data_IF_848457791971
#
_entry.id   IF_848457791971
#
_cell.length_a   1.000
_cell.length_b   1.000
_cell.length_c   1.000
_cell.angle_alpha   90.00
_cell.angle_beta   90.00
_cell.angle_gamma   90.00
#
_symmetry.space_group_name_H-M   'P 1'
#
loop_
_entity.id
_entity.type
_entity.pdbx_description
1 polymer ?
#
# COMPACT_ATOMS: atom_id res chain seq x y z
N UNK A 1 -13.25 -7.42 3.24
CA UNK A 1 -13.87 -7.29 4.44
C UNK A 1 -13.24 -5.48 4.34
N UNK A 2 -12.57 -4.82 3.85
CA UNK A 2 -11.83 -3.57 3.98
C UNK A 2 -12.22 -2.90 3.40
N UNK A 3 -13.14 -3.32 2.26
CA UNK A 3 -13.62 -1.85 2.03
C UNK A 3 -15.47 -1.82 2.46
N UNK A 4 -15.77 -2.72 3.43
CA UNK A 4 -16.57 -3.02 3.98
C UNK A 4 -16.78 -2.14 4.91
N UNK A 5 -15.13 -2.19 6.04
CA UNK A 5 -14.90 -1.24 6.75
C UNK A 5 -15.09 -0.14 6.42
N UNK A 6 -14.25 0.58 5.33
CA UNK A 6 -14.73 1.71 4.80
C UNK A 6 -16.21 2.34 4.97
N UNK A 7 -16.64 1.80 4.50
CA UNK A 7 -17.86 1.79 4.15
C UNK A 7 -19.10 2.13 5.06
N UNK A 8 -18.83 1.64 6.27
CA UNK A 8 -19.27 1.17 7.66
C UNK A 8 -18.87 2.28 8.77
N UNK A 9 -17.81 2.79 8.27
CA UNK A 9 -16.82 3.17 9.35
C UNK A 9 -17.93 5.08 9.84
N UNK A 10 -18.19 5.48 10.42
CA UNK A 10 -18.15 6.46 11.34
C UNK A 10 -17.13 8.18 11.41
N UNK A 11 -15.90 7.41 11.94
CA UNK A 11 -14.81 8.51 12.14
C UNK A 11 -14.71 9.75 11.12
N UNK A 12 -13.67 10.77 11.48
CA UNK A 12 -13.26 11.60 10.58
C UNK A 12 -12.58 11.02 9.55
N UNK A 13 -11.27 9.79 10.61
CA UNK A 13 -10.71 9.24 10.02
C UNK A 13 -10.60 7.76 9.58
N UNK A 14 -10.05 7.14 8.80
CA UNK A 14 -9.90 5.69 8.96
C UNK A 14 -8.57 5.15 9.41
N UNK A 15 -8.16 4.37 9.45
CA UNK A 15 -7.43 3.10 10.19
C UNK A 15 -7.62 2.16 9.83
N UNK A 16 -6.16 1.33 9.39
CA UNK A 16 -6.46 -0.31 8.99
C UNK A 16 -5.40 -1.26 10.02
N UNK A 17 -6.00 -2.07 10.93
CA UNK A 17 -4.86 -3.41 10.99
C UNK A 17 -5.09 -4.46 10.61
N UNK A 18 -4.01 -5.21 9.71
CA UNK A 18 -3.88 -6.20 10.10
C UNK A 18 -4.21 -7.70 11.23
N UNK A 19 -4.95 -8.21 10.84
CA UNK A 19 -5.28 -9.45 12.38
C UNK A 19 -3.90 -9.99 12.77
N UNK A 20 -3.42 -9.91 11.88
CA UNK A 20 -1.59 -10.72 12.11
C UNK A 20 -0.89 -9.94 12.42
N UNK A 21 -0.89 -9.09 12.50
CA UNK A 21 0.07 -7.81 13.26
C UNK A 21 -0.35 -7.17 14.24
N UNK A 22 0.80 -5.86 14.88
CA UNK A 22 0.70 -5.98 16.55
C UNK A 22 0.61 -4.27 15.88
N UNK A 23 -0.04 -3.32 16.85
CA UNK A 23 0.16 -1.82 16.94
C UNK A 23 0.54 -1.06 18.35
N UNK A 24 1.28 -0.31 18.08
CA UNK A 24 1.05 0.96 19.49
C UNK A 24 0.16 0.96 19.85
N UNK A 25 -0.50 0.80 21.11
CA UNK A 25 -1.64 1.27 21.41
C UNK A 25 -2.33 2.53 21.52
N UNK A 26 -1.16 3.63 21.17
CA UNK A 26 -1.38 4.90 21.32
C UNK A 26 -1.48 5.55 19.71
N UNK A 27 -1.00 4.58 18.80
CA UNK A 27 -0.77 4.67 17.69
C UNK A 27 -1.80 5.89 16.91
N UNK A 28 -2.91 5.47 16.74
CA UNK A 28 -4.07 6.29 15.99
C UNK A 28 -4.22 7.50 16.93
N UNK A 29 -4.50 7.01 17.62
CA UNK A 29 -4.21 8.71 18.77
C UNK A 29 -3.24 9.11 17.97
N UNK A 30 -1.95 9.49 18.44
CA UNK A 30 -0.86 10.30 18.21
C UNK A 30 -1.09 10.33 16.52
N UNK A 31 -1.20 9.44 15.36
CA UNK A 31 -1.66 9.66 14.15
C UNK A 31 -2.45 10.72 14.00
N UNK A 32 -3.41 10.73 14.54
CA UNK A 32 -4.78 11.52 14.87
C UNK A 32 -4.49 13.24 14.71
N UNK A 33 -3.84 13.08 16.82
CA UNK A 33 -3.68 14.35 16.24
C UNK A 33 -2.47 15.11 15.70
N UNK A 34 -1.91 14.60 15.10
CA UNK A 34 -0.81 15.16 13.90
C UNK A 34 -1.72 15.36 12.98
N UNK A 35 -2.79 14.71 12.18
CA UNK A 35 -3.68 14.93 11.04
C UNK A 35 -4.27 15.87 11.73
N UNK A 36 -4.97 16.37 12.39
CA UNK A 36 -5.87 17.59 13.41
C UNK A 36 -4.79 18.69 13.53
N UNK A 37 -3.56 18.47 13.74
CA UNK A 37 -2.80 19.56 14.12
C UNK A 37 -2.33 20.53 12.66
N UNK A 38 -2.02 19.45 11.68
CA UNK A 38 -1.61 19.87 10.54
C UNK A 38 -2.65 19.91 9.60
N UNK A 39 -4.06 19.59 9.79
CA UNK A 39 -4.85 19.60 9.04
C UNK A 39 -4.47 18.58 7.67
N UNK A 40 -3.97 17.47 7.76
CA UNK A 40 -3.79 16.35 6.81
C UNK A 40 -5.10 15.52 6.40
N UNK A 41 -4.95 14.91 4.65
CA UNK A 41 -5.81 14.03 4.44
C UNK A 41 -4.99 12.86 4.77
N UNK A 42 -3.98 12.52 4.98
CA UNK A 42 -3.37 11.43 5.27
C UNK A 42 -2.08 11.81 6.21
N UNK A 43 -2.00 10.86 7.25
CA UNK A 43 -0.66 10.73 8.54
C UNK A 43 0.45 9.18 7.99
N UNK A 44 1.05 8.92 7.67
CA UNK A 44 1.81 7.42 7.73
C UNK A 44 2.87 7.56 8.65
N UNK A 45 3.07 6.17 9.20
CA UNK A 45 3.98 6.19 10.52
C UNK A 45 5.13 4.99 9.70
N UNK A 46 6.12 4.78 11.18
CA UNK A 46 7.25 3.78 10.72
C UNK A 46 6.79 2.71 11.42
N UNK A 47 7.48 1.70 11.04
CA UNK A 47 6.77 0.33 11.10
C UNK A 47 8.44 -1.03 11.40
N UNK A 48 8.03 -2.05 12.40
CA UNK A 48 9.49 -2.66 12.76
C UNK A 48 9.07 -3.93 11.46
N UNK A 49 10.18 -4.74 10.89
CA UNK A 49 10.01 -5.97 10.68
C UNK A 49 10.07 -6.75 11.96
N UNK A 50 9.57 -7.60 12.30
CA UNK A 50 9.71 -9.17 13.26
C UNK A 50 9.73 -10.29 12.37
N UNK A 51 10.67 -10.87 13.18
CA UNK A 51 10.50 -12.68 12.91
C UNK A 51 10.34 -13.20 13.95
N UNK A 52 9.46 -14.11 13.98
CA UNK A 52 9.10 -15.13 14.84
C UNK A 52 10.01 -15.94 15.11
N UNK A 53 11.06 -16.51 15.57
CA UNK A 53 11.73 -17.99 15.90
C UNK A 53 11.44 -18.73 16.60
N UNK A 54 11.85 -19.89 17.31
CA UNK A 54 10.98 -20.95 17.84
C UNK A 54 11.34 -20.58 19.53
N UNK A 55 12.33 -19.76 19.81
CA UNK A 55 12.73 -19.08 21.00
C UNK A 55 12.30 -17.63 21.44
N UNK A 56 12.04 -17.07 20.46
CA UNK A 56 11.82 -15.94 20.88
C UNK A 56 11.26 -14.66 19.31
N UNK A 57 11.22 -13.69 19.49
CA UNK A 57 10.44 -12.67 18.37
C UNK A 57 12.02 -11.41 18.42
N UNK A 58 12.39 -11.40 17.10
CA UNK A 58 13.26 -10.68 16.85
C UNK A 58 12.79 -9.54 15.29
N UNK A 59 13.79 -8.67 16.23
CA UNK A 59 13.05 -7.27 15.18
C UNK A 59 14.69 -7.65 14.32
N UNK A 60 14.05 -7.74 12.95
CA UNK A 60 14.92 -7.76 11.47
C UNK A 60 15.33 -6.50 11.55
N UNK A 61 14.45 -4.63 11.28
CA UNK A 61 14.61 -3.57 11.13
C UNK A 61 13.37 -3.18 11.17
N UNK A 62 13.93 -1.88 11.22
CA UNK A 62 12.41 -0.54 11.21
C UNK A 62 12.81 0.09 9.83
N UNK A 63 11.26 0.14 9.37
CA UNK A 63 10.75 0.31 8.02
C UNK A 63 10.42 2.03 8.10
N UNK A 64 10.23 3.17 7.24
CA UNK A 64 9.38 3.91 7.11
C UNK A 64 10.06 4.80 5.89
N UNK A 65 9.18 5.88 6.32
CA UNK A 65 9.15 7.30 5.91
C UNK A 65 10.65 8.59 6.39
N UNK A 66 11.69 8.80 6.28
CA UNK A 66 12.63 9.92 6.69
C UNK A 66 12.27 11.30 6.59
N UNK A 67 11.44 11.49 5.56
CA UNK A 67 11.31 13.00 5.61
C UNK A 67 9.46 13.05 5.33
N UNK A 68 9.27 14.29 5.34
CA UNK A 68 8.02 14.68 4.90
C UNK A 68 7.60 14.27 3.28
N UNK A 69 6.22 14.28 2.82
CA UNK A 69 6.47 14.44 1.16
C UNK A 69 6.40 15.60 0.88
N UNK A 70 6.95 16.08 -0.30
CA UNK A 70 7.00 17.40 -0.86
C UNK A 70 5.88 17.74 -1.99
N UNK A 71 5.06 16.79 -2.45
CA UNK A 71 3.94 16.21 -2.99
C UNK A 71 2.96 15.26 -3.49
N UNK A 72 2.41 15.53 -3.76
CA UNK A 72 1.29 14.37 -4.44
C UNK A 72 2.17 13.64 -5.28
N UNK A 73 2.73 13.61 -6.19
CA UNK A 73 4.06 13.15 -7.29
C UNK A 73 4.68 12.49 -6.33
N UNK A 74 5.60 12.81 -4.92
CA UNK A 74 6.52 12.23 -4.73
C UNK A 74 6.16 10.88 -3.50
N UNK A 75 4.61 10.99 -3.43
CA UNK A 75 3.98 9.88 -3.41
C UNK A 75 3.83 9.02 -3.98
N UNK A 76 4.28 8.70 -5.22
CA UNK A 76 4.25 8.10 -6.63
C UNK A 76 5.72 7.40 -7.21
N UNK A 77 6.69 8.07 -6.08
CA UNK A 77 7.85 7.87 -7.24
C UNK A 77 8.65 6.70 -5.99
N UNK A 78 8.37 7.14 -4.70
CA UNK A 78 8.57 5.58 -3.57
C UNK A 78 7.63 5.14 -2.89
N UNK A 79 6.26 4.31 -3.04
CA UNK A 79 5.21 4.30 -2.50
C UNK A 79 5.49 3.22 -1.28
N UNK A 80 4.73 3.76 -0.68
CA UNK A 80 5.05 2.60 0.92
C UNK A 80 3.14 2.39 0.83
N UNK A 81 3.12 1.31 0.27
CA UNK A 81 1.34 0.94 -0.18
C UNK A 81 0.61 0.28 0.70
N UNK A 82 1.67 -0.20 1.97
CA UNK A 82 0.53 -0.66 3.13
C UNK A 82 -0.84 0.32 3.60
N UNK A 83 -1.74 -0.44 3.48
CA UNK A 83 -2.55 0.57 4.29
C UNK A 83 -2.82 0.47 6.14
N UNK A 84 -1.77 -0.32 6.92
CA UNK A 84 -1.68 -0.76 8.19
C UNK A 84 -1.17 0.45 8.61
N UNK A 85 -0.04 0.73 8.38
CA UNK A 85 0.65 1.95 8.72
C UNK A 85 -0.14 3.65 8.33
N UNK A 86 -1.39 3.60 7.99
CA UNK A 86 -1.76 5.12 7.45
C UNK A 86 -2.88 5.24 8.21
N UNK A 87 -3.55 6.72 8.88
CA UNK A 87 -4.37 7.43 8.38
C UNK A 87 -5.34 7.89 7.46
N UNK A 88 -6.23 8.03 7.41
CA UNK A 88 -6.96 8.54 5.79
C UNK A 88 -8.19 9.29 6.29
N UNK A 89 -8.07 10.59 5.94
CA UNK A 89 -9.03 11.00 6.19
C UNK A 89 -10.43 10.62 5.01
N UNK A 90 -11.49 10.23 6.14
CA UNK A 90 -12.50 9.07 5.54
C UNK A 90 -13.29 9.63 4.24
N UNK A 91 -13.86 10.87 4.02
CA UNK A 91 -14.10 11.91 2.92
C UNK A 91 -13.78 11.57 1.80
N UNK A 92 -12.51 11.11 1.58
CA UNK A 92 -11.37 11.30 1.01
C UNK A 92 -12.00 9.68 -0.31
N UNK A 93 -11.91 8.87 0.53
CA UNK A 93 -12.02 7.65 0.30
C UNK A 93 -13.10 6.95 -0.35
N UNK A 94 -14.97 7.69 0.47
CA UNK A 94 -16.27 7.34 -0.01
C UNK A 94 -16.15 8.43 -1.01
N UNK A 95 -16.05 9.63 -1.10
CA UNK A 95 -16.87 10.64 -2.10
C UNK A 95 -15.95 10.75 -3.60
N UNK A 96 -14.92 9.65 -3.14
CA UNK A 96 -14.13 9.70 -4.74
C UNK A 96 -14.23 8.27 -5.36
N UNK A 97 -14.80 7.15 -4.29
CA UNK A 97 -15.17 6.09 -5.18
C UNK A 97 -13.71 5.58 -4.98
N UNK A 98 -12.53 5.30 -4.37
CA UNK A 98 -11.43 4.72 -3.77
C UNK A 98 -11.62 3.76 -2.93
N UNK A 99 -11.34 2.62 -3.57
CA UNK A 99 -11.72 1.44 -3.24
C UNK A 99 -10.42 0.19 -2.93
N UNK A 100 -10.39 -0.81 -2.26
CA UNK A 100 -9.70 -2.18 -2.92
C UNK A 100 -10.13 -3.11 -3.86
N UNK A 101 -9.69 -3.11 -5.12
CA UNK A 101 -10.24 -4.17 -6.04
C UNK A 101 -9.93 -5.45 -5.47
N UNK A 102 -11.60 -6.35 -5.53
CA UNK A 102 -11.79 -7.17 -4.80
C UNK A 102 -11.75 -8.64 -6.09
N UNK A 103 -10.63 -9.55 -5.30
CA UNK A 103 -10.17 -10.88 -5.63
C UNK A 103 -8.81 -11.13 -6.10
N UNK A 104 -8.22 -9.87 -6.07
CA UNK A 104 -7.07 -9.59 -6.92
C UNK A 104 -5.93 -10.23 -5.44
N UNK A 105 -5.06 -10.28 -5.29
CA UNK A 105 -3.37 -9.92 -4.80
C UNK A 105 -2.69 -8.85 -4.94
N UNK A 106 -2.25 -7.91 -4.24
CA UNK A 106 -1.48 -6.50 -4.80
C UNK A 106 -3.25 -5.27 -4.66
N UNK A 107 -3.99 -5.40 -4.03
CA UNK A 107 -4.99 -4.18 -3.53
C UNK A 107 -4.67 -3.29 -3.28
N UNK A 108 -3.91 -3.42 -2.10
CA UNK A 108 -3.17 -2.06 -1.06
C UNK A 108 -2.34 -1.55 -2.06
N UNK A 109 -1.89 -2.00 -3.24
CA UNK A 109 -1.40 -1.29 -4.38
C UNK A 109 -2.17 -0.35 -5.01
N UNK A 110 -3.24 -0.68 -5.70
CA UNK A 110 -4.29 0.16 -6.27
C UNK A 110 -4.85 0.75 -5.33
N UNK A 111 -5.23 0.50 -4.32
CA UNK A 111 -5.86 1.67 -2.84
C UNK A 111 -5.47 2.49 -2.63
N UNK A 112 -3.88 2.13 -2.73
CA UNK A 112 -3.02 3.46 -2.20
C UNK A 112 -2.72 4.64 -3.50
N UNK A 113 -2.23 3.91 -4.38
CA UNK A 113 -2.07 4.74 -5.68
C UNK A 113 -3.41 5.60 -6.30
N UNK A 114 -4.67 4.93 -6.20
CA UNK A 114 -5.87 5.25 -6.31
C UNK A 114 -6.66 6.88 -5.50
N UNK A 115 -5.91 6.59 -4.12
CA UNK A 115 -6.07 7.43 -3.33
C UNK A 115 -5.25 9.27 -3.47
N UNK A 116 -3.64 9.03 -4.09
CA UNK A 116 -3.05 9.95 -4.51
C UNK A 116 -3.46 11.38 -4.78
N UNK A 117 -4.14 10.98 -5.29
CA UNK A 117 -5.14 12.29 -6.84
C UNK A 117 -5.64 13.37 -5.74
N UNK A 118 -6.12 12.71 -4.71
CA UNK A 118 -7.40 13.22 -3.57
C UNK A 118 -6.39 14.06 -2.24
N UNK A 119 -5.48 13.18 -1.86
CA UNK A 119 -4.45 13.76 -0.83
C UNK A 119 -3.72 14.91 -1.02
N UNK A 120 -3.99 16.06 -0.63
CA UNK A 120 -3.90 17.28 -0.61
C UNK A 120 -2.38 17.73 -0.15
N UNK A 121 -2.72 17.04 1.52
CA UNK A 121 -1.96 17.11 2.22
C UNK A 121 -1.41 16.31 3.18
N UNK A 122 -0.47 15.58 3.10
CA UNK A 122 0.44 14.26 4.04
C UNK A 122 1.11 14.48 4.94
N UNK A 123 1.20 14.40 5.92
CA UNK A 123 2.35 14.08 6.82
C UNK A 123 2.69 12.96 7.44
N UNK A 124 3.93 12.92 8.14
CA UNK A 124 4.76 11.71 8.58
C UNK A 124 4.80 11.40 10.34
N UNK A 125 4.28 10.63 10.84
CA UNK A 125 4.88 10.83 12.03
C UNK A 125 6.35 9.59 12.25
N UNK A 126 7.45 10.11 12.56
CA UNK A 126 8.66 9.71 13.29
C UNK A 126 8.56 9.03 13.91
N UNK A 127 8.02 7.53 14.11
CA UNK A 127 7.97 7.01 14.84
C UNK A 127 7.71 5.39 14.39
N UNK A 128 7.94 4.65 15.15
CA UNK A 128 7.40 3.29 14.56
C UNK A 128 6.36 2.78 15.17
N UNK A 129 5.29 2.53 14.68
CA UNK A 129 4.01 1.97 15.53
C UNK A 129 3.80 0.88 15.13
N UNK A 130 3.96 -0.23 14.21
CA UNK A 130 3.48 -1.03 13.82
C UNK A 130 4.73 -2.41 13.80
N UNK A 131 3.97 -3.52 14.17
CA UNK A 131 5.09 -4.52 14.39
C UNK A 131 4.32 -5.52 13.08
N UNK A 132 5.39 -5.74 12.17
CA UNK A 132 4.79 -6.59 10.93
C UNK A 132 5.47 -7.76 11.25
N UNK A 133 4.60 -9.26 11.36
CA UNK A 133 5.12 -10.09 11.48
C UNK A 133 5.98 -10.71 10.22
N UNK A 134 7.08 -11.28 9.56
CA UNK A 134 7.32 -12.15 8.94
C UNK A 134 7.31 -13.62 8.88
N UNK A 135 6.31 -13.87 8.64
CA UNK A 135 6.03 -15.80 8.79
C UNK A 135 5.84 -16.19 7.28
N UNK A 136 6.67 -17.23 7.50
CA UNK A 136 6.43 -18.67 6.01
C UNK A 136 5.39 -18.69 5.64
N UNK A 137 4.30 -19.05 6.15
CA UNK A 137 3.44 -19.13 5.55
C UNK A 137 2.43 -17.55 5.28
N UNK A 138 3.20 -16.71 5.19
CA UNK A 138 2.62 -15.22 4.71
C UNK A 138 2.13 -15.17 3.46
N UNK A 139 1.16 -15.00 2.65
CA UNK A 139 1.01 -14.79 1.26
C UNK A 139 2.00 -14.06 0.71
N UNK A 140 2.40 -13.18 1.18
CA UNK A 140 4.23 -12.73 0.04
C UNK A 140 4.85 -13.79 0.16
N UNK A 141 4.91 -15.25 0.97
CA UNK A 141 5.70 -15.86 0.49
C UNK A 141 5.13 -17.46 -0.72
N UNK A 142 3.72 -16.93 -0.79
CA UNK A 142 3.08 -18.22 -1.46
C UNK A 142 3.07 -17.74 -3.17
N UNK A 143 3.87 -16.74 -3.28
CA UNK A 143 4.44 -16.47 -4.62
C UNK A 143 4.58 -17.35 -5.46
N UNK A 144 4.48 -18.72 -5.53
CA UNK A 144 4.84 -19.98 -6.51
C UNK A 144 3.25 -19.71 -7.34
N UNK A 145 2.44 -18.99 -6.60
CA UNK A 145 0.84 -19.08 -7.26
C UNK A 145 0.88 -18.32 -8.33
N UNK A 146 -0.11 -18.97 -9.21
CA UNK A 146 -0.72 -18.10 -10.68
C UNK A 146 -1.31 -16.56 -10.26
N UNK A 147 -1.22 -16.43 -9.58
CA UNK A 147 -1.76 -15.01 -8.85
C UNK A 147 -0.72 -14.33 -8.74
N UNK A 148 0.73 -14.23 -8.92
CA UNK A 148 1.37 -13.00 -9.39
C UNK A 148 0.92 -12.33 -10.78
N UNK A 149 0.73 -12.62 -11.19
CA UNK A 149 0.13 -11.81 -12.68
C UNK A 149 -0.99 -11.03 -12.65
N UNK A 150 -1.40 -10.79 -11.01
CA UNK A 150 -2.48 -10.12 -10.30
C UNK A 150 -2.22 -8.72 -10.65
N UNK A 151 -0.15 -8.84 -11.21
CA UNK A 151 0.03 -7.36 -10.85
C UNK A 151 0.02 -6.15 -11.94
N UNK A 152 -0.03 -7.16 -12.68
CA UNK A 152 -0.74 -6.54 -14.27
C UNK A 152 -2.07 -6.07 -14.36
N UNK A 153 -3.16 -7.04 -13.79
CA UNK A 153 -4.73 -6.21 -13.80
C UNK A 153 -4.61 -4.86 -12.14
N UNK A 154 -4.05 -4.94 -11.83
CA UNK A 154 -3.51 -3.89 -10.77
C UNK A 154 -3.31 -2.64 -11.48
N UNK A 155 -2.13 -3.04 -11.93
CA UNK A 155 -1.94 -1.64 -12.67
C UNK A 155 -2.57 -1.02 -13.51
N UNK A 156 -3.59 -2.20 -14.46
CA UNK A 156 -4.43 -1.81 -15.37
C UNK A 156 -5.63 -0.93 -14.88
N UNK A 157 -6.25 -1.94 -13.47
CA UNK A 157 -7.20 -0.82 -12.60
C UNK A 157 -6.34 -0.14 -12.07
N UNK A 158 -5.52 0.81 -11.89
CA UNK A 158 -4.69 2.17 -11.45
C UNK A 158 -4.90 2.68 -12.88
N UNK A 159 -4.54 2.57 -13.90
CA UNK A 159 -4.40 3.13 -15.29
C UNK A 159 -6.00 3.96 -15.56
N UNK A 160 -6.98 2.69 -15.42
CA UNK A 160 -8.91 3.29 -15.87
C UNK A 160 -8.63 4.29 -14.95
N UNK A 161 -8.35 3.68 -13.46
CA UNK A 161 -9.15 5.05 -12.55
C UNK A 161 -8.31 6.34 -12.75
N UNK A 162 -6.87 6.29 -13.17
CA UNK A 162 -7.14 7.72 -13.42
C UNK A 162 -7.41 8.14 -14.84
N UNK A 163 -7.22 7.56 -15.68
CA UNK A 163 -8.08 7.97 -17.56
C UNK A 163 -9.50 8.54 -16.45
N UNK A 164 -10.27 7.75 -16.24
CA UNK A 164 -11.31 7.96 -16.02
C UNK A 164 -12.22 9.36 -14.92
N UNK A 165 -11.00 9.31 -14.25
CA UNK A 165 -11.26 10.61 -13.10
C UNK A 165 -10.28 11.83 -13.91
N UNK A 166 -10.09 11.60 -15.17
CA UNK A 166 -9.06 13.30 -15.39
C UNK A 166 -7.54 13.21 -14.60
N UNK A 167 -7.20 12.81 -14.22
CA UNK A 167 -5.88 12.78 -13.65
C UNK A 167 -4.39 12.24 -14.42
N UNK A 168 -4.38 11.08 -15.30
CA UNK A 168 -3.81 10.65 -16.44
C UNK A 168 -2.42 11.75 -17.02
N UNK A 169 -3.06 12.76 -17.53
CA UNK A 169 -2.27 13.61 -18.27
C UNK A 169 -1.24 14.48 -17.24
N UNK A 170 -1.88 14.56 -15.65
CA UNK A 170 -1.23 15.31 -14.60
C UNK A 170 -0.15 14.33 -14.23
N UNK A 171 -0.29 13.13 -14.11
CA UNK A 171 0.74 12.13 -13.25
C UNK A 171 1.56 11.10 -14.51
N UNK A 172 1.20 11.42 -15.51
CA UNK A 172 1.68 10.21 -16.62
C UNK A 172 2.94 9.90 -16.30
N UNK A 173 3.81 11.04 -16.12
CA UNK A 173 5.40 10.29 -15.87
C UNK A 173 5.84 9.68 -14.71
N UNK A 174 4.94 9.86 -13.28
CA UNK A 174 5.22 9.40 -12.75
C UNK A 174 4.47 7.85 -12.28
N UNK A 175 3.41 7.78 -13.46
CA UNK A 175 2.39 6.73 -13.38
C UNK A 175 3.10 5.74 -13.80
N UNK A 176 4.02 6.38 -15.25
CA UNK A 176 4.97 5.93 -15.90
C UNK A 176 6.32 4.80 -15.26
N UNK A 177 6.88 5.70 -14.60
CA UNK A 177 7.90 5.55 -13.52
C UNK A 177 7.57 4.65 -12.83
N UNK A 178 6.49 4.23 -12.44
CA UNK A 178 5.85 3.59 -10.96
C UNK A 178 5.59 2.01 -11.83
N UNK A 179 5.25 2.20 -13.02
CA UNK A 179 4.63 0.87 -13.96
C UNK A 179 6.10 0.26 -14.39
N UNK A 180 6.95 0.75 -14.68
CA UNK A 180 8.08 0.12 -14.87
C UNK A 180 8.89 -0.28 -13.41
N UNK A 181 8.66 0.50 -13.05
CA UNK A 181 9.57 0.29 -11.53
C UNK A 181 8.82 -0.74 -10.83
N UNK A 182 8.03 -1.55 -10.77
CA UNK A 182 7.32 -2.69 -10.54
C UNK A 182 7.18 -3.83 -11.64
N UNK A 183 6.84 -3.50 -12.84
CA UNK A 183 7.70 -4.42 -13.88
C UNK A 183 8.87 -5.13 -13.86
N UNK A 184 9.22 -4.48 -13.84
CA UNK A 184 10.48 -4.48 -14.11
C UNK A 184 11.61 -4.82 -12.44
N UNK A 185 11.80 -4.10 -11.57
CA UNK A 185 12.28 -4.48 -10.55
C UNK A 185 12.08 -4.99 -8.97
N UNK A 186 10.00 -6.06 -9.57
CA UNK A 186 9.56 -6.24 -8.17
C UNK A 186 8.78 -7.45 -8.79
N UNK A 187 8.04 -7.28 -10.15
CA UNK A 187 7.20 -8.26 -10.96
C UNK A 187 8.23 -9.31 -11.42
N UNK A 188 9.40 -8.98 -11.93
CA UNK A 188 10.65 -10.25 -12.46
C UNK A 188 10.67 -10.81 -11.70
N UNK A 189 11.16 -10.33 -10.73
CA UNK A 189 12.10 -11.56 -9.07
C UNK A 189 11.22 -12.17 -8.81
N UNK A 190 9.48 -12.36 -8.64
CA UNK A 190 8.56 -12.93 -8.34
C UNK A 190 8.29 -13.84 -9.60
N UNK A 191 8.05 -13.29 -10.80
CA UNK A 191 7.57 -13.98 -11.99
C UNK A 191 8.94 -15.06 -12.33
N UNK A 192 9.85 -15.27 -11.47
CA UNK A 192 11.11 -16.38 -11.96
C UNK A 192 11.08 -17.26 -10.79
N UNK A 193 10.32 -16.91 -9.58
CA UNK A 193 9.98 -17.71 -8.28
C UNK A 193 8.96 -18.91 -8.71
N UNK A 194 8.21 -18.66 -10.61
CA UNK A 194 6.87 -19.31 -10.72
C UNK A 194 7.23 -20.70 -10.93
N UNK A 195 6.25 -21.93 -10.68
CA UNK A 195 7.58 -23.30 -10.66
C UNK A 195 6.57 -23.69 -12.48
N UNK A 196 5.71 -22.98 -12.52
CA UNK A 196 5.03 -23.09 -13.70
C UNK A 196 5.77 -22.45 -14.97
N UNK A 197 6.41 -23.24 -16.23
CA UNK A 197 7.37 -23.03 -17.13
C UNK A 197 5.99 -22.09 -17.93
N UNK A 198 5.03 -22.45 -18.15
CA UNK A 198 4.27 -22.07 -19.28
C UNK A 198 4.06 -20.78 -18.60
N UNK A 199 3.64 -21.08 -17.50
CA UNK A 199 3.04 -19.39 -16.89
C UNK A 199 3.78 -18.76 -16.68
N UNK A 200 5.12 -18.91 -16.43
CA UNK A 200 6.02 -18.35 -16.15
C UNK A 200 6.55 -17.13 -17.53
N UNK A 201 6.71 -17.86 -18.88
CA UNK A 201 7.32 -17.60 -20.03
C UNK A 201 5.88 -16.43 -20.88
N UNK A 202 4.37 -16.44 -20.43
CA UNK A 202 3.02 -15.93 -20.26
C UNK A 202 3.65 -14.91 -19.46
N UNK A 203 3.61 -14.65 -18.56
CA UNK A 203 4.27 -13.31 -17.58
C UNK A 203 5.01 -12.82 -17.75
N UNK A 204 6.40 -13.00 -18.07
CA UNK A 204 7.48 -12.02 -18.76
C UNK A 204 7.21 -11.39 -20.09
N UNK A 205 6.20 -11.99 -20.89
CA UNK A 205 5.84 -11.40 -22.44
C UNK A 205 4.75 -10.40 -22.15
N UNK A 206 4.12 -10.36 -20.67
CA UNK A 206 3.60 -9.28 -20.18
C UNK A 206 4.81 -7.93 -19.53
N UNK A 207 5.10 -8.36 -19.11
CA UNK A 207 6.42 -7.02 -18.68
C UNK A 207 7.35 -6.76 -19.59
#
# INVERSE_FOLDING_TARGET
>A
ARNMGIRRSHGEYVGFADSDDYVDADMFRQMYELAKEKDCDMVECNYHYLQETKDDIRELKTRGRIREYTGQKDMLIDPQVSPWNKLYRREILLHNGVDFPEGLIYEDTAFYIKTIPYVKKASYLDRACVYYFLRETSTMNANKSRKVGNIFQVLQNILDFYRGNGFYEEYAAELEYFCVKICLCSSLSRIGRVTDKELETKLLDKT
#
